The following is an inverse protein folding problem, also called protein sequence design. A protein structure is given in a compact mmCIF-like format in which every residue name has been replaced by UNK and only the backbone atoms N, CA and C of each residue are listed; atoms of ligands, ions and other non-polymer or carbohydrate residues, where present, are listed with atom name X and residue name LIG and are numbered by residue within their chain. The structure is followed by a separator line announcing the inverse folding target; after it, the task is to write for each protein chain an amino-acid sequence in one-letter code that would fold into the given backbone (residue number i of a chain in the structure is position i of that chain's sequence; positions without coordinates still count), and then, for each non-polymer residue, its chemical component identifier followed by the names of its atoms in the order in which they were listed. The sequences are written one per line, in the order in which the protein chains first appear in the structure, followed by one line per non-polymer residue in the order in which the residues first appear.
data_IF_895981490109
#
_entry.id   IF_895981490109
#
_cell.length_a   1.000
_cell.length_b   1.000
_cell.length_c   1.000
_cell.angle_alpha   90.00
_cell.angle_beta   90.00
_cell.angle_gamma   90.00
#
_symmetry.space_group_name_H-M   'P 1'
#
loop_
_entity.id
_entity.type
_entity.pdbx_description
1 polymer ?
#
# COMPACT_ATOMS: atom_id res chain seq x y z
N UNK A 1 33.06 28.89 7.93
CA UNK A 1 33.39 28.48 8.82
C UNK A 1 32.88 29.01 10.02
N UNK A 2 31.87 28.66 10.22
CA UNK A 2 30.57 28.93 11.92
C UNK A 2 30.58 27.91 12.67
N UNK A 3 31.36 27.65 13.73
CA UNK A 3 30.97 27.33 14.86
C UNK A 3 30.10 27.30 15.61
N UNK A 4 28.93 27.20 15.91
CA UNK A 4 27.51 27.50 16.64
C UNK A 4 27.76 26.32 17.74
N UNK A 5 28.11 27.07 19.17
CA UNK A 5 28.46 26.18 20.51
C UNK A 5 26.44 26.21 20.85
N UNK A 6 27.01 24.59 21.13
CA UNK A 6 25.83 24.07 21.67
C UNK A 6 26.04 24.38 23.64
N UNK A 7 24.64 24.66 24.06
CA UNK A 7 25.04 24.86 25.60
C UNK A 7 24.92 23.84 26.23
N UNK A 8 26.26 23.39 27.18
CA UNK A 8 25.64 22.00 28.41
C UNK A 8 24.62 21.86 28.38
N UNK A 9 24.50 20.83 28.98
CA UNK A 9 23.27 20.61 29.59
C UNK A 9 23.50 20.39 31.39
N UNK A 10 22.68 20.56 32.04
CA UNK A 10 22.40 20.69 33.43
C UNK A 10 22.62 19.36 34.33
N UNK A 11 24.24 19.69 34.99
CA UNK A 11 24.12 18.69 35.89
C UNK A 11 23.29 17.96 36.72
N UNK A 12 22.28 16.73 37.58
CA UNK A 12 21.71 16.34 37.83
C UNK A 12 21.75 16.69 39.34
N UNK A 13 20.68 17.48 39.92
CA UNK A 13 20.63 17.86 41.16
C UNK A 13 19.88 16.63 41.67
N UNK A 14 20.92 15.70 43.05
CA UNK A 14 19.57 14.76 43.39
C UNK A 14 18.80 14.71 44.54
N UNK A 15 17.20 14.65 44.22
CA UNK A 15 16.40 14.19 44.98
C UNK A 15 15.94 13.09 44.52
N UNK A 16 15.92 11.97 45.42
CA UNK A 16 15.38 10.49 45.91
C UNK A 16 13.77 10.72 45.59
N UNK A 17 13.41 10.15 44.51
CA UNK A 17 12.24 9.40 44.53
C UNK A 17 12.18 8.20 43.89
N UNK A 18 12.13 6.82 44.50
CA UNK A 18 12.51 5.36 43.93
C UNK A 18 11.06 5.27 43.41
N UNK A 19 10.60 5.03 42.12
CA UNK A 19 9.77 4.01 41.12
C UNK A 19 10.48 3.48 40.36
N UNK A 20 11.10 2.27 40.59
CA UNK A 20 12.08 1.45 39.83
C UNK A 20 10.98 1.05 38.31
N UNK A 21 11.80 1.30 37.08
CA UNK A 21 11.33 0.38 35.76
C UNK A 21 12.34 -0.11 35.09
N UNK A 22 12.18 -1.57 35.30
CA UNK A 22 12.37 -2.06 34.00
C UNK A 22 13.83 -2.57 33.55
N UNK A 23 14.83 -2.96 34.18
CA UNK A 23 16.11 -3.17 33.89
C UNK A 23 15.52 -4.70 33.09
N UNK A 24 16.58 -4.57 31.48
CA UNK A 24 16.48 -5.79 31.08
C UNK A 24 16.89 -7.00 31.72
N UNK A 25 16.28 -7.91 32.25
CA UNK A 25 16.11 -8.66 33.17
C UNK A 25 16.73 -9.95 32.39
N UNK A 26 18.06 -10.60 32.83
CA UNK A 26 18.42 -12.17 32.67
C UNK A 26 16.82 -12.68 32.95
N UNK A 27 16.07 -13.28 32.12
CA UNK A 27 15.30 -14.62 32.71
C UNK A 27 16.12 -15.75 32.50
N UNK A 28 16.77 -16.43 33.76
CA UNK A 28 16.50 -17.82 33.98
C UNK A 28 15.28 -18.88 33.53
N UNK A 29 15.24 -19.45 32.94
CA UNK A 29 14.43 -20.41 32.11
C UNK A 29 13.91 -21.51 33.57
N UNK A 30 12.80 -20.22 34.59
CA UNK A 30 12.55 -21.19 35.58
C UNK A 30 11.14 -21.59 35.23
N UNK A 31 11.34 -23.26 35.23
CA UNK A 31 9.82 -23.99 35.36
C UNK A 31 9.06 -23.50 34.38
N UNK A 32 9.18 -23.85 32.89
CA UNK A 32 7.83 -24.09 31.96
C UNK A 32 8.34 -25.83 32.04
N UNK A 33 6.85 -26.51 31.83
CA UNK A 33 7.23 -28.15 31.93
C UNK A 33 7.50 -28.44 30.33
N UNK A 34 8.49 -29.69 30.65
CA UNK A 34 9.89 -29.68 29.53
C UNK A 34 8.90 -30.32 27.86
N UNK A 35 7.25 -30.38 28.40
CA UNK A 35 6.41 -30.77 27.03
C UNK A 35 5.91 -29.46 25.79
N UNK A 36 6.33 -28.25 26.42
CA UNK A 36 6.24 -27.11 24.91
C UNK A 36 6.50 -25.92 24.92
N UNK A 37 7.93 -26.51 25.21
CA UNK A 37 8.78 -25.04 24.41
C UNK A 37 9.30 -25.20 22.99
N UNK A 38 8.74 -24.24 22.28
CA UNK A 38 9.38 -24.06 20.58
C UNK A 38 10.32 -24.62 20.42
N UNK A 39 10.79 -25.93 19.28
CA UNK A 39 11.32 -26.46 19.09
C UNK A 39 12.49 -25.19 18.23
N UNK A 40 14.05 -25.36 19.09
CA UNK A 40 15.06 -24.84 18.16
C UNK A 40 15.30 -25.22 17.19
N UNK A 41 15.40 -24.45 16.30
CA UNK A 41 15.80 -25.08 14.88
C UNK A 41 17.18 -24.89 14.58
N UNK A 42 17.93 -25.99 14.72
CA UNK A 42 19.25 -25.96 14.36
C UNK A 42 20.00 -25.24 13.06
N UNK A 43 20.54 -24.50 12.43
CA UNK A 43 20.45 -24.16 11.33
C UNK A 43 22.45 -24.37 11.59
N UNK A 44 23.05 -24.05 11.99
CA UNK A 44 24.73 -24.39 12.07
C UNK A 44 24.53 -24.90 13.78
N UNK A 45 25.51 -26.57 13.58
CA UNK A 45 25.44 -27.32 14.57
C UNK A 45 26.42 -26.88 15.70
N UNK A 46 27.87 -25.99 15.76
CA UNK A 46 28.32 -25.44 16.36
C UNK A 46 27.79 -23.59 16.54
N UNK A 47 26.78 -23.47 15.97
CA UNK A 47 26.27 -22.37 16.68
C UNK A 47 26.46 -22.01 18.47
N UNK A 48 26.86 -20.69 18.42
CA UNK A 48 27.01 -19.95 19.65
C UNK A 48 25.97 -18.62 19.63
N UNK A 49 25.03 -19.01 19.49
CA UNK A 49 24.03 -18.05 19.84
C UNK A 49 22.37 -18.23 18.97
N UNK A 50 21.28 -18.14 19.71
CA UNK A 50 20.32 -18.61 19.58
C UNK A 50 19.70 -17.20 18.96
N UNK A 51 18.59 -17.05 18.12
CA UNK A 51 18.01 -15.85 17.78
C UNK A 51 16.86 -15.85 17.46
N UNK A 52 15.81 -15.52 18.65
CA UNK A 52 14.28 -15.66 19.05
C UNK A 52 13.97 -14.33 17.88
N UNK A 53 13.10 -14.84 17.18
CA UNK A 53 12.29 -13.81 16.07
C UNK A 53 11.05 -13.70 16.57
N UNK A 54 10.67 -12.87 16.99
CA UNK A 54 9.10 -12.78 17.11
C UNK A 54 8.43 -11.68 16.46
N UNK A 55 7.02 -11.90 15.93
CA UNK A 55 6.28 -11.30 15.30
C UNK A 55 6.10 -9.86 15.79
N UNK A 56 5.90 -8.67 15.53
CA UNK A 56 5.19 -7.43 16.07
C UNK A 56 3.63 -7.64 16.23
N UNK A 57 3.41 -7.13 17.53
CA UNK A 57 2.28 -7.37 17.98
C UNK A 57 0.99 -6.91 17.09
N UNK A 58 1.25 -6.15 15.69
CA UNK A 58 0.39 -5.83 15.35
C UNK A 58 0.11 -6.24 13.78
N UNK A 59 0.87 -7.33 14.19
CA UNK A 59 0.08 -8.41 13.12
C UNK A 59 -1.09 -8.83 12.99
N UNK A 60 -1.60 -9.33 12.11
CA UNK A 60 -3.04 -10.04 11.59
C UNK A 60 -2.80 -11.36 12.01
N UNK A 61 -1.64 -11.73 12.60
CA UNK A 61 -1.86 -13.92 12.76
C UNK A 61 -2.02 -13.79 14.43
N UNK A 62 -3.03 -14.28 14.88
CA UNK A 62 -3.83 -14.33 15.95
C UNK A 62 -3.08 -14.68 17.21
N UNK A 63 -2.00 -15.49 17.18
CA UNK A 63 -0.75 -15.40 18.43
C UNK A 63 0.42 -15.08 17.94
N UNK A 64 1.56 -14.31 18.58
CA UNK A 64 2.53 -13.54 18.72
C UNK A 64 3.42 -15.26 18.32
N UNK A 65 3.83 -15.26 17.49
CA UNK A 65 4.50 -16.68 16.76
C UNK A 65 6.15 -16.31 17.22
N UNK A 66 7.07 -17.18 17.93
CA UNK A 66 8.62 -17.02 18.66
C UNK A 66 8.90 -18.32 17.72
N UNK A 67 9.91 -18.09 17.17
CA UNK A 67 10.97 -18.98 16.61
C UNK A 67 11.92 -19.07 16.69
N UNK A 68 12.77 -19.97 16.90
CA UNK A 68 13.90 -20.11 17.84
C UNK A 68 15.18 -20.64 16.31
N UNK A 69 16.03 -20.08 16.64
CA UNK A 69 17.34 -20.38 15.15
C UNK A 69 19.03 -20.47 15.81
N UNK A 70 19.52 -21.36 16.26
CA UNK A 70 20.51 -21.63 16.70
C UNK A 70 21.88 -21.45 15.27
N UNK A 71 22.09 -20.92 15.79
CA UNK A 71 22.81 -19.98 14.25
C UNK A 71 24.61 -19.53 14.88
N UNK A 72 25.52 -19.23 14.08
CA UNK A 72 26.82 -18.50 14.29
C UNK A 72 26.87 -17.11 13.62
N UNK A 73 27.59 -16.73 15.30
CA UNK A 73 27.79 -15.49 15.32
C UNK A 73 28.97 -15.03 13.97
N UNK A 74 29.69 -16.05 14.05
CA UNK A 74 30.60 -15.45 12.75
C UNK A 74 30.32 -15.54 11.46
N UNK A 75 29.34 -16.76 11.44
CA UNK A 75 29.06 -16.81 9.75
C UNK A 75 28.21 -15.68 9.53
N UNK A 76 27.37 -15.62 10.41
CA UNK A 76 26.16 -14.30 9.65
C UNK A 76 26.89 -12.95 9.77
N UNK A 77 27.71 -12.46 10.58
CA UNK A 77 28.15 -11.23 10.70
C UNK A 77 29.14 -10.67 9.46
N UNK A 78 29.78 -12.17 9.06
CA UNK A 78 30.62 -12.18 7.64
C UNK A 78 29.53 -11.94 6.94
N UNK A 79 28.65 -12.65 7.00
CA UNK A 79 27.30 -12.49 5.25
C UNK A 79 26.64 -11.19 5.35
N UNK A 80 26.19 -10.62 6.61
CA UNK A 80 24.90 -9.65 7.19
C UNK A 80 25.73 -8.40 7.49
N UNK A 81 25.90 -7.13 6.74
CA UNK A 81 26.18 -5.49 7.39
C UNK A 81 25.05 -5.53 8.62
N UNK A 82 23.90 -5.58 8.52
CA UNK A 82 22.66 -6.00 9.66
C UNK A 82 23.66 -6.58 10.49
N UNK A 83 23.80 -8.00 10.62
CA UNK A 83 24.22 -8.34 12.02
C UNK A 83 25.76 -7.93 12.73
N UNK A 84 26.67 -8.01 11.20
CA UNK A 84 27.69 -7.24 11.74
C UNK A 84 28.02 -5.96 12.57
N UNK A 85 26.95 -4.94 12.26
CA UNK A 85 26.23 -4.01 12.92
C UNK A 85 25.53 -4.48 14.66
N UNK A 86 24.48 -5.16 14.93
CA UNK A 86 24.52 -5.75 15.64
C UNK A 86 25.08 -6.74 17.06
N UNK A 87 25.88 -7.23 16.43
CA UNK A 87 26.82 -8.01 17.14
C UNK A 87 28.04 -7.10 17.42
N UNK A 88 28.29 -6.03 17.08
CA UNK A 88 29.66 -5.31 17.76
C UNK A 88 29.14 -4.66 18.64
N UNK A 89 30.48 -5.00 19.86
CA UNK A 89 30.37 -4.79 21.04
C UNK A 89 30.67 -3.65 21.57
N UNK A 90 31.15 -2.60 20.50
CA UNK A 90 31.22 -0.98 20.40
C UNK A 90 29.92 -0.53 20.16
N UNK A 91 29.16 -0.61 19.59
CA UNK A 91 28.06 -0.39 19.15
C UNK A 91 26.83 -0.46 19.96
N UNK A 92 26.56 -1.94 20.21
CA UNK A 92 25.18 -2.49 20.57
C UNK A 92 25.20 -3.09 21.74
N UNK A 93 24.01 -3.19 22.62
CA UNK A 93 24.22 -4.13 23.92
C UNK A 93 24.32 -5.56 23.61
N UNK A 94 23.71 -5.78 22.39
CA UNK A 94 23.49 -7.49 21.79
C UNK A 94 25.69 -7.95 21.72
N UNK A 95 26.03 -6.84 21.05
CA UNK A 95 27.29 -7.05 20.69
C UNK A 95 28.18 -7.75 22.20
N UNK A 96 27.50 -6.83 23.14
CA UNK A 96 28.63 -6.72 24.35
C UNK A 96 28.40 -8.15 25.32
N UNK A 97 27.26 -8.34 25.08
CA UNK A 97 26.56 -10.06 25.36
C UNK A 97 26.71 -11.08 25.14
N UNK A 98 27.08 -11.09 23.82
CA UNK A 98 28.06 -12.07 23.17
C UNK A 98 29.20 -11.73 23.19
N UNK A 99 30.19 -11.31 23.78
CA UNK A 99 31.43 -11.03 23.73
C UNK A 99 31.15 -11.53 25.39
N UNK A 100 31.15 -11.32 26.38
CA UNK A 100 30.41 -11.84 27.93
C UNK A 100 30.33 -13.51 27.36
N UNK A 101 29.58 -13.23 26.78
CA UNK A 101 29.42 -14.98 26.42
C UNK A 101 30.21 -15.82 26.00
N UNK A 102 31.13 -15.38 25.45
CA UNK A 102 32.12 -16.32 24.68
C UNK A 102 33.28 -16.30 25.68
N UNK A 103 33.40 -15.26 26.48
CA UNK A 103 34.75 -14.92 28.15
C UNK A 103 34.23 -15.75 28.61
N UNK A 104 32.76 -16.20 28.89
CA UNK A 104 32.19 -16.78 30.13
C UNK A 104 32.32 -18.30 29.74
N UNK A 105 32.17 -18.86 28.18
CA UNK A 105 32.50 -20.03 27.96
C UNK A 105 33.85 -20.44 27.80
N UNK A 106 35.10 -19.28 28.07
CA UNK A 106 36.19 -19.78 27.82
C UNK A 106 37.17 -19.75 29.24
N UNK A 107 36.46 -19.08 30.06
CA UNK A 107 36.47 -19.56 31.53
C UNK A 107 36.44 -20.56 32.11
N UNK A 108 35.22 -21.09 31.62
CA UNK A 108 34.23 -22.33 31.93
C UNK A 108 34.94 -23.92 31.37
N UNK A 109 35.29 -23.84 29.90
CA UNK A 109 35.31 -25.06 29.58
C UNK A 109 37.11 -25.05 28.72
N UNK A 110 37.31 -23.94 28.57
CA UNK A 110 38.73 -23.49 28.11
C UNK A 110 39.11 -23.52 26.72
N UNK A 111 38.21 -23.67 26.21
CA UNK A 111 37.65 -23.72 24.86
C UNK A 111 36.40 -22.91 24.08
N UNK A 112 36.00 -22.45 23.94
CA UNK A 112 34.35 -21.96 23.46
C UNK A 112 33.93 -23.29 21.89
N UNK A 113 34.70 -23.92 21.42
CA UNK A 113 34.98 -24.86 20.62
C UNK A 113 34.46 -26.41 21.45
N UNK A 114 34.99 -26.15 22.80
CA UNK A 114 34.76 -27.16 23.78
C UNK A 114 33.36 -26.98 24.41
N UNK A 115 33.23 -25.79 24.95
CA UNK A 115 31.89 -25.44 25.04
C UNK A 115 30.63 -25.66 24.20
N UNK A 116 30.68 -25.47 23.04
CA UNK A 116 29.93 -25.98 22.08
C UNK A 116 29.14 -26.77 22.46
N UNK A 117 30.01 -28.07 22.35
CA UNK A 117 29.99 -29.77 22.44
C UNK A 117 29.15 -30.26 23.86
N UNK A 118 29.69 -29.64 24.78
CA UNK A 118 28.70 -30.02 26.50
C UNK A 118 27.55 -28.91 26.97
N UNK A 119 27.72 -27.91 26.23
CA UNK A 119 26.55 -27.02 26.47
C UNK A 119 25.25 -27.50 25.78
N UNK A 120 23.80 -26.92 26.76
CA UNK A 120 22.44 -27.12 26.08
C UNK A 120 22.16 -26.14 25.30
N UNK A 121 21.10 -25.62 24.49
CA UNK A 121 20.81 -24.74 23.67
C UNK A 121 19.84 -23.65 24.76
N UNK A 122 19.89 -24.38 25.43
CA UNK A 122 19.21 -22.93 26.80
C UNK A 122 20.04 -21.95 27.26
N UNK A 123 21.86 -22.53 27.79
CA UNK A 123 22.92 -21.75 27.98
C UNK A 123 23.02 -20.86 27.18
N UNK A 124 22.64 -21.01 25.54
CA UNK A 124 23.35 -20.24 24.78
C UNK A 124 22.63 -18.74 24.62
N UNK A 125 23.73 -18.14 24.47
CA UNK A 125 22.88 -16.62 24.60
C UNK A 125 21.68 -16.54 23.46
N UNK A 126 20.74 -15.52 24.48
CA UNK A 126 19.71 -15.46 23.45
C UNK A 126 19.60 -14.08 23.26
N UNK A 127 19.67 -13.98 21.66
CA UNK A 127 19.15 -12.71 21.21
C UNK A 127 17.83 -12.79 20.54
N UNK A 128 17.07 -11.37 21.02
CA UNK A 128 15.56 -11.12 20.28
C UNK A 128 15.55 -10.05 19.18
N UNK A 129 14.88 -10.43 17.68
CA UNK A 129 14.64 -9.91 17.05
C UNK A 129 13.24 -9.56 16.62
N UNK A 130 12.45 -8.51 16.63
CA UNK A 130 11.15 -8.17 16.34
C UNK A 130 11.06 -8.37 14.96
N UNK A 131 10.40 -9.01 13.75
CA UNK A 131 9.90 -9.12 12.42
C UNK A 131 9.34 -7.45 12.34
N UNK A 132 9.36 -7.40 11.06
CA UNK A 132 8.33 -6.25 10.73
C UNK A 132 6.83 -7.12 10.18
N UNK A 133 5.83 -6.30 10.24
CA UNK A 133 4.52 -7.12 9.35
C UNK A 133 4.56 -7.92 8.39
N UNK A 134 4.57 -9.70 8.32
CA UNK A 134 5.11 -10.05 7.33
C UNK A 134 3.29 -10.71 6.51
N UNK A 135 3.74 -11.33 5.49
CA UNK A 135 2.53 -12.06 5.08
C UNK A 135 2.25 -13.10 5.53
N UNK A 136 0.48 -13.59 6.10
CA UNK A 136 0.49 -14.72 6.41
C UNK A 136 0.33 -15.69 5.63
N UNK A 137 0.45 -15.47 4.22
CA UNK A 137 0.32 -16.84 3.22
C UNK A 137 1.44 -17.53 3.01
N UNK A 138 2.36 -17.45 4.12
CA UNK A 138 3.92 -18.10 3.82
C UNK A 138 3.95 -18.76 4.91
N UNK A 139 5.01 -20.06 5.07
CA UNK A 139 5.13 -20.48 6.17
C UNK A 139 6.47 -19.54 6.95
N UNK A 140 6.18 -18.95 7.95
CA UNK A 140 7.24 -18.16 8.79
C UNK A 140 8.69 -18.39 8.63
N UNK A 141 7.79 -20.20 9.22
CA UNK A 141 9.23 -21.09 10.56
C UNK A 141 10.30 -21.33 9.18
N UNK A 142 9.89 -21.93 8.09
CA UNK A 142 10.42 -22.46 6.66
C UNK A 142 10.84 -20.93 6.31
N UNK A 143 10.68 -20.08 6.31
CA UNK A 143 11.19 -18.86 5.78
C UNK A 143 12.23 -17.96 6.17
N UNK A 144 12.41 -18.46 7.42
CA UNK A 144 13.36 -17.59 8.49
C UNK A 144 14.28 -18.84 8.41
N UNK A 145 14.08 -20.02 8.36
CA UNK A 145 15.03 -21.08 8.52
C UNK A 145 16.03 -21.17 6.71
N UNK A 146 15.68 -20.73 6.33
CA UNK A 146 15.85 -21.01 5.17
C UNK A 146 16.53 -19.66 4.77
N UNK A 147 16.16 -18.14 5.28
CA UNK A 147 17.10 -16.93 5.11
C UNK A 147 18.38 -17.33 6.10
N UNK A 148 18.08 -17.66 7.29
CA UNK A 148 19.46 -17.89 8.09
C UNK A 148 20.34 -19.24 7.75
N UNK A 149 20.04 -20.21 6.95
CA UNK A 149 20.78 -21.06 6.42
C UNK A 149 21.47 -20.27 5.05
N UNK A 150 20.97 -19.52 4.41
CA UNK A 150 21.65 -18.31 3.36
C UNK A 150 22.45 -17.47 3.76
N UNK A 151 22.48 -16.73 4.82
CA UNK A 151 23.12 -16.61 5.40
C UNK A 151 24.40 -16.93 6.05
N UNK A 152 24.05 -18.09 6.83
CA UNK A 152 25.07 -18.60 7.55
C UNK A 152 25.99 -19.69 6.59
N UNK A 153 25.47 -20.35 5.68
CA UNK A 153 26.03 -21.13 4.78
C UNK A 153 26.93 -20.80 3.21
N UNK A 154 26.03 -19.12 2.75
CA UNK A 154 26.11 -18.67 1.56
C UNK A 154 26.18 -19.38 0.68
N UNK A 155 25.58 -20.36 0.60
CA UNK A 155 25.51 -21.25 -0.56
C UNK A 155 24.79 -20.55 -1.80
N UNK A 156 25.40 -21.27 -2.84
CA UNK A 156 25.47 -20.69 -4.53
C UNK A 156 25.11 -22.43 -4.48
N UNK A 157 23.51 -22.67 -5.25
CA UNK A 157 23.15 -24.32 -4.98
C UNK A 157 22.85 -24.86 -6.06
N UNK A 158 23.08 -26.28 -6.43
CA UNK A 158 22.30 -27.49 -6.89
C UNK A 158 21.70 -28.72 -5.80
N UNK A 159 20.30 -29.35 -6.55
CA UNK A 159 19.92 -30.52 -6.16
C UNK A 159 20.67 -32.42 -6.00
N UNK A 160 21.19 -32.66 -5.29
CA UNK A 160 21.20 -34.00 -5.16
C UNK A 160 20.02 -34.86 -5.25
N UNK A 161 20.39 -35.92 -5.85
CA UNK A 161 18.80 -36.80 -5.87
C UNK A 161 17.67 -37.49 -4.70
N UNK A 162 18.74 -36.97 -3.73
CA UNK A 162 17.82 -37.23 -2.49
C UNK A 162 16.32 -35.88 -1.59
N UNK A 163 16.95 -34.78 -2.71
CA UNK A 163 15.58 -34.27 -2.88
C UNK A 163 15.48 -33.06 -1.61
N UNK A 164 16.40 -32.43 -1.05
CA UNK A 164 16.64 -30.96 -0.10
C UNK A 164 17.64 -29.94 -1.06
N UNK A 165 16.62 -28.72 -0.84
CA UNK A 165 17.05 -28.02 -1.90
C UNK A 165 18.05 -27.25 -1.63
N UNK A 166 18.78 -26.43 -2.71
CA UNK A 166 19.67 -25.24 -3.55
C UNK A 166 19.36 -24.00 -4.31
N UNK A 167 19.64 -23.20 -3.65
CA UNK A 167 19.91 -21.82 -4.44
C UNK A 167 21.40 -21.41 -5.31
N UNK A 168 21.15 -21.33 -6.85
CA UNK A 168 22.09 -20.93 -7.95
C UNK A 168 22.01 -19.70 -8.35
N UNK A 169 23.13 -18.82 -9.23
CA UNK A 169 22.64 -17.90 -9.54
C UNK A 169 21.51 -17.82 -10.80
N UNK A 170 21.69 -19.38 -11.08
CA UNK A 170 20.07 -19.38 -12.04
C UNK A 170 18.71 -18.86 -11.30
N UNK A 171 18.37 -19.28 -9.45
CA UNK A 171 17.61 -18.61 -9.05
C UNK A 171 16.83 -17.42 -9.24
N UNK A 172 18.00 -16.36 -9.65
CA UNK A 172 17.87 -15.17 -9.86
C UNK A 172 17.02 -14.89 -10.92
N UNK A 173 17.90 -15.83 -11.89
CA UNK A 173 16.81 -15.59 -13.49
C UNK A 173 16.12 -16.29 -13.81
N UNK A 174 15.70 -17.24 -12.46
CA UNK A 174 14.11 -18.08 -12.83
C UNK A 174 13.29 -17.17 -12.39
N UNK A 175 13.86 -16.25 -10.50
CA UNK A 175 13.01 -15.50 -9.82
C UNK A 175 12.28 -14.17 -11.29
N UNK A 176 13.43 -13.71 -11.63
CA UNK A 176 13.20 -12.90 -12.86
C UNK A 176 11.96 -13.05 -14.15
N UNK A 177 12.64 -14.44 -14.22
CA UNK A 177 11.56 -14.96 -15.56
C UNK A 177 10.14 -15.32 -14.68
N UNK A 178 9.92 -15.72 -13.78
CA UNK A 178 8.42 -15.97 -12.70
C UNK A 178 7.99 -14.60 -12.92
N UNK A 179 8.60 -13.60 -12.12
CA UNK A 179 8.29 -12.03 -12.39
C UNK A 179 7.48 -11.44 -13.59
N UNK A 180 8.07 -11.70 -14.82
CA UNK A 180 7.92 -11.31 -16.17
C UNK A 180 6.79 -11.81 -16.28
N UNK A 181 6.26 -13.05 -16.16
CA UNK A 181 5.16 -13.55 -16.31
C UNK A 181 3.90 -13.68 -15.00
N UNK A 182 4.63 -12.76 -14.41
CA UNK A 182 3.38 -12.82 -13.02
C UNK A 182 2.26 -12.01 -13.39
N UNK A 183 1.04 -12.25 -13.10
CA UNK A 183 0.43 -11.63 -12.88
C UNK A 183 -0.86 -12.23 -12.04
N UNK A 184 -1.26 -11.37 -11.01
CA UNK A 184 -2.05 -11.22 -10.04
C UNK A 184 -3.58 -9.81 -10.16
N UNK A 185 -4.75 -10.31 -9.63
CA UNK A 185 -5.91 -9.25 -8.91
C UNK A 185 -5.43 -9.02 -7.29
N UNK A 186 -4.73 -9.69 -6.81
CA UNK A 186 -4.43 -9.52 -5.53
C UNK A 186 -3.49 -8.76 -5.34
N UNK A 187 -3.86 -7.21 -4.77
CA UNK A 187 -4.09 -5.99 -4.35
C UNK A 187 -1.98 -6.26 -3.73
N UNK A 188 -2.11 -7.03 -2.59
CA UNK A 188 -0.87 -7.20 -1.88
C UNK A 188 0.71 -8.48 -2.44
N UNK A 189 0.09 -9.46 -3.20
CA UNK A 189 0.78 -9.74 -4.30
C UNK A 189 1.40 -9.10 -5.52
N UNK A 190 0.56 -7.93 -6.25
CA UNK A 190 0.78 -7.17 -7.24
C UNK A 190 2.43 -6.29 -6.58
N UNK A 191 1.58 -5.86 -5.12
CA UNK A 191 2.60 -5.07 -4.34
C UNK A 191 3.71 -5.67 -3.79
N UNK A 192 3.91 -6.79 -3.71
CA UNK A 192 5.40 -7.69 -3.45
C UNK A 192 5.92 -8.37 -4.51
N UNK A 193 5.43 -8.19 -6.00
CA UNK A 193 6.14 -8.04 -7.35
C UNK A 193 6.73 -7.11 -7.55
N UNK A 194 6.40 -5.74 -7.52
CA UNK A 194 6.65 -4.17 -7.33
C UNK A 194 8.16 -3.95 -6.43
N UNK A 195 7.62 -4.62 -5.32
CA UNK A 195 8.93 -4.67 -4.03
C UNK A 195 10.22 -5.60 -5.15
N UNK A 196 9.49 -6.54 -4.88
CA UNK A 196 11.03 -7.72 -5.57
C UNK A 196 11.33 -7.59 -7.04
N UNK A 197 10.66 -6.68 -7.76
CA UNK A 197 10.94 -6.56 -9.46
C UNK A 197 11.94 -5.21 -8.97
N UNK A 198 11.71 -4.53 -8.01
CA UNK A 198 12.69 -3.31 -7.68
C UNK A 198 13.76 -3.59 -7.16
N UNK A 199 13.57 -4.54 -6.18
CA UNK A 199 15.14 -4.97 -5.67
C UNK A 199 15.83 -5.62 -6.61
N UNK A 200 15.26 -6.44 -7.71
CA UNK A 200 15.87 -7.43 -8.71
C UNK A 200 16.63 -6.27 -9.68
N UNK A 201 16.38 -5.10 -9.23
CA UNK A 201 16.25 -4.07 -11.01
C UNK A 201 15.91 -4.79 -12.12
N UNK A 202 14.95 -5.51 -12.32
CA UNK A 202 14.01 -6.27 -13.00
C UNK A 202 13.00 -5.24 -14.06
N UNK A 203 13.47 -4.98 -15.02
CA UNK A 203 12.38 -3.38 -15.86
C UNK A 203 11.52 -3.91 -16.26
N UNK A 204 10.89 -5.29 -16.88
CA UNK A 204 9.88 -5.46 -17.65
C UNK A 204 8.97 -5.85 -16.87
N UNK A 205 8.92 -6.41 -15.47
CA UNK A 205 7.81 -6.85 -14.55
C UNK A 205 7.82 -5.67 -13.66
N UNK A 206 8.50 -4.94 -13.45
CA UNK A 206 8.65 -3.78 -12.99
C UNK A 206 7.44 -2.09 -13.49
N UNK A 207 7.67 -2.49 -14.63
CA UNK A 207 7.04 -1.77 -15.60
C UNK A 207 5.69 -2.32 -15.56
N UNK A 208 5.21 -3.54 -15.78
CA UNK A 208 3.60 -4.76 -15.88
C UNK A 208 3.44 -4.39 -14.86
N UNK A 209 3.94 -4.44 -13.69
CA UNK A 209 3.22 -4.71 -11.89
C UNK A 209 3.06 -3.23 -11.20
N UNK A 210 4.04 -2.29 -11.91
CA UNK A 210 3.30 -0.72 -11.56
C UNK A 210 2.24 -0.15 -12.13
N UNK A 211 2.05 -0.70 -13.54
CA UNK A 211 0.87 -0.95 -14.58
C UNK A 211 -0.21 -1.26 -14.25
N UNK A 212 0.00 -2.59 -13.20
CA UNK A 212 -1.26 -3.67 -12.77
C UNK A 212 -1.83 -2.71 -11.33
N UNK A 213 -0.44 -2.29 -10.97
CA UNK A 213 -1.67 -1.44 -9.49
C UNK A 213 -1.94 -0.04 -10.14
N UNK A 214 -1.77 0.89 -10.91
CA UNK A 214 -2.15 1.70 -11.37
C UNK A 214 -3.48 1.33 -12.63
N UNK A 215 -3.76 0.59 -12.61
CA UNK A 215 -5.01 0.39 -13.49
C UNK A 215 -5.81 -0.33 -12.14
N UNK A 216 -5.34 -1.40 -11.45
CA UNK A 216 -6.53 -2.02 -10.41
C UNK A 216 -6.56 -1.28 -9.69
N UNK A 217 -6.21 0.09 -8.89
CA UNK A 217 -6.08 0.68 -7.47
C UNK A 217 -5.25 0.22 -6.83
N UNK A 218 -5.70 0.84 -5.36
CA UNK A 218 -5.04 0.38 -3.99
C UNK A 218 -5.72 0.91 -3.26
N UNK A 219 -6.20 0.15 -2.24
CA UNK A 219 -7.13 0.86 -1.00
C UNK A 219 -6.38 1.51 -0.36
N UNK A 220 -5.10 1.27 0.00
CA UNK A 220 -4.19 2.66 0.34
C UNK A 220 -3.96 3.81 -0.10
N UNK A 221 -4.79 4.47 -1.45
CA UNK A 221 -4.96 5.64 -2.03
C UNK A 221 -6.24 6.47 -1.70
N UNK A 222 -7.32 5.89 -0.98
CA UNK A 222 -8.96 6.05 -0.76
C UNK A 222 -8.96 6.86 0.53
N UNK A 223 -10.16 7.50 0.32
CA UNK A 223 -9.99 8.48 1.76
C UNK A 223 -10.07 8.24 2.93
N UNK A 224 -10.79 6.50 2.78
CA UNK A 224 -10.78 5.76 4.23
C UNK A 224 -9.06 4.94 4.32
N UNK A 225 -8.53 6.11 4.47
CA UNK A 225 -7.20 5.27 4.85
C UNK A 225 -7.19 4.13 6.08
N UNK A 226 -6.87 2.67 5.84
CA UNK A 226 -7.33 1.70 6.87
C UNK A 226 -5.91 2.04 7.63
N UNK A 227 -6.35 2.47 8.89
CA UNK A 227 -4.98 2.74 10.16
C UNK A 227 -3.93 1.88 9.70
N UNK A 228 -2.68 2.32 9.51
CA UNK A 228 -1.22 1.57 9.88
C UNK A 228 -0.17 2.12 9.59
N UNK A 229 0.82 2.27 9.96
CA UNK A 229 1.79 2.92 9.37
C UNK A 229 2.45 1.45 8.63
N UNK A 230 3.00 2.01 7.31
CA UNK A 230 4.26 1.03 6.39
C UNK A 230 5.14 0.80 7.60
N UNK A 231 5.32 -0.52 7.31
CA UNK A 231 6.95 -0.82 8.81
C UNK A 231 6.40 -0.69 9.59
N UNK A 232 5.58 -0.14 10.14
CA UNK A 232 5.24 -0.88 11.49
C UNK A 232 3.75 -1.49 12.14
N UNK A 233 2.85 -1.19 11.38
CA UNK A 233 1.55 -2.14 11.11
C UNK A 233 1.10 -2.55 9.80
N UNK A 234 1.80 -2.32 9.13
CA UNK A 234 2.10 -2.94 7.45
C UNK A 234 2.76 -3.07 6.59
N UNK A 235 3.59 -4.34 6.67
CA UNK A 235 4.47 -4.71 5.45
C UNK A 235 4.98 -3.46 4.46
N UNK A 236 6.67 -3.57 4.35
CA UNK A 236 7.36 -2.63 3.50
C UNK A 236 6.55 -2.15 2.35
N UNK A 237 5.92 -3.52 1.51
CA UNK A 237 5.56 -3.36 0.57
C UNK A 237 4.27 -2.58 0.28
N UNK A 238 3.21 -1.98 1.42
CA UNK A 238 2.41 -1.30 1.43
C UNK A 238 2.90 0.12 1.13
N UNK A 239 4.03 0.58 1.36
CA UNK A 239 4.32 1.80 1.10
C UNK A 239 5.59 1.67 -0.04
N UNK A 240 5.56 1.64 -1.52
CA UNK A 240 6.87 1.66 -1.74
C UNK A 240 7.59 2.69 -1.53
N UNK A 241 8.78 2.58 -2.13
CA UNK A 241 10.07 3.25 -1.20
C UNK A 241 10.71 4.55 -2.31
N UNK A 242 11.00 5.34 -2.56
CA UNK A 242 11.85 5.93 -3.19
C UNK A 242 11.25 6.66 -4.56
N UNK A 243 9.85 7.19 -3.89
CA UNK A 243 8.93 8.24 -4.84
C UNK A 243 8.35 7.48 -5.08
N UNK A 244 8.11 6.26 -5.38
CA UNK A 244 7.43 5.06 -6.15
C UNK A 244 6.22 5.22 -5.60
N UNK A 245 5.29 5.09 -4.59
CA UNK A 245 4.12 5.24 -4.33
C UNK A 245 3.62 6.55 -4.68
N UNK A 246 4.12 7.62 -4.41
CA UNK A 246 3.31 8.57 -4.63
C UNK A 246 3.29 8.76 -6.29
N UNK A 247 4.42 8.32 -6.88
CA UNK A 247 4.02 8.90 -8.52
C UNK A 247 3.18 7.82 -8.81
N UNK A 248 3.06 6.52 -8.09
CA UNK A 248 1.87 5.38 -8.53
C UNK A 248 0.30 5.84 -8.42
N UNK A 249 -0.03 6.70 -7.05
CA UNK A 249 -0.86 7.47 -6.61
C UNK A 249 -1.34 8.18 -7.99
N UNK A 250 -0.45 9.81 -7.68
CA UNK A 250 -0.44 10.59 -8.76
C UNK A 250 -1.09 10.13 -10.14
N UNK A 251 0.01 8.86 -10.79
CA UNK A 251 -0.71 8.45 -12.30
C UNK A 251 -2.33 7.71 -12.40
N UNK A 252 -2.51 6.80 -10.74
CA UNK A 252 -3.86 6.62 -10.72
C UNK A 252 -5.15 7.91 -10.73
N UNK A 253 -4.43 8.40 -9.85
CA UNK A 253 -5.41 9.70 -9.78
C UNK A 253 -5.76 10.46 -10.84
N UNK A 254 -4.57 10.77 -11.36
CA UNK A 254 -4.72 11.40 -12.98
C UNK A 254 -5.86 10.57 -14.04
N UNK A 255 -5.82 9.26 -13.62
CA UNK A 255 -6.59 8.68 -14.40
C UNK A 255 -8.07 9.33 -14.82
N UNK A 256 -8.48 8.30 -13.70
CA UNK A 256 -9.46 8.86 -12.47
C UNK A 256 -10.17 10.57 -12.87
N UNK A 257 -9.40 11.32 -12.83
CA UNK A 257 -9.44 12.49 -12.63
C UNK A 257 -10.07 12.78 -14.18
N UNK A 258 -9.24 12.52 -15.50
CA UNK A 258 -9.88 12.33 -16.94
C UNK A 258 -10.94 12.04 -16.79
N UNK A 259 -11.63 10.72 -16.31
CA UNK A 259 -12.67 9.87 -16.17
C UNK A 259 -13.89 11.24 -15.59
N UNK A 260 -13.60 10.97 -14.60
CA UNK A 260 -14.36 12.14 -13.83
C UNK A 260 -14.89 13.51 -14.86
N UNK A 261 -13.96 14.05 -15.08
CA UNK A 261 -13.83 15.20 -15.83
C UNK A 261 -14.76 15.13 -17.35
N UNK A 262 -14.48 13.39 -17.69
CA UNK A 262 -15.35 13.83 -19.19
C UNK A 262 -17.04 13.43 -18.67
N UNK A 263 -17.27 12.72 -17.98
CA UNK A 263 -18.79 12.55 -16.96
C UNK A 263 -18.87 13.92 -16.36
N UNK A 264 -18.48 14.72 -16.14
CA UNK A 264 -18.58 16.13 -15.65
C UNK A 264 -18.87 17.10 -16.94
N UNK A 265 -18.13 16.57 -18.00
CA UNK A 265 -18.24 17.52 -19.37
C UNK A 265 -20.07 17.42 -20.02
N UNK A 266 -20.13 16.20 -19.86
CA UNK A 266 -21.11 15.71 -20.76
C UNK A 266 -22.15 15.97 -20.00
N UNK A 267 -22.52 16.16 -18.35
CA UNK A 267 -23.38 16.38 -17.40
C UNK A 267 -23.82 18.20 -18.13
N UNK A 268 -22.33 18.59 -18.10
CA UNK A 268 -22.66 19.94 -18.44
C UNK A 268 -23.00 20.65 -20.05
N UNK A 269 -22.75 20.08 -21.05
CA UNK A 269 -23.20 19.94 -21.89
C UNK A 269 -24.73 19.74 -22.46
N UNK A 270 -25.40 18.88 -21.62
CA UNK A 270 -26.43 18.95 -20.98
C UNK A 270 -27.62 19.88 -20.64
N UNK A 271 -27.26 20.42 -19.70
CA UNK A 271 -27.71 21.35 -18.66
C UNK A 271 -27.53 21.85 -17.46
N UNK A 272 -26.43 20.44 -16.93
CA UNK A 272 -25.48 20.96 -15.63
C UNK A 272 -24.91 21.93 -15.67
N UNK A 273 -24.68 21.94 -14.11
CA UNK A 273 -24.06 23.22 -13.79
C UNK A 273 -22.53 22.73 -13.27
N UNK A 274 -21.76 23.52 -14.68
CA UNK A 274 -20.80 22.67 -14.47
C UNK A 274 -19.65 23.95 -13.26
N UNK A 275 -19.59 22.93 -11.89
CA UNK A 275 -18.75 24.18 -10.80
C UNK A 275 -17.39 24.53 -10.97
N UNK A 276 -16.52 24.24 -12.28
CA UNK A 276 -15.16 24.48 -12.80
C UNK A 276 -15.64 25.80 -13.14
N UNK A 277 -17.03 25.80 -14.85
CA UNK A 277 -16.93 27.31 -15.19
C UNK A 277 -17.88 28.23 -14.14
N UNK A 278 -18.62 27.75 -13.08
CA UNK A 278 -18.86 29.09 -12.20
C UNK A 278 -18.09 29.65 -11.29
N UNK A 279 -16.52 29.26 -11.29
CA UNK A 279 -14.96 30.54 -10.83
C UNK A 279 -14.53 30.89 -11.92
N UNK A 280 -14.95 30.84 -13.01
CA UNK A 280 -13.86 31.81 -14.15
C UNK A 280 -14.78 32.89 -15.00
N UNK A 281 -16.05 33.16 -14.66
CA UNK A 281 -16.94 34.58 -15.07
C UNK A 281 -17.43 34.83 -14.15
N UNK A 282 -17.30 36.22 -13.53
CA UNK A 282 -18.20 36.93 -13.41
C UNK A 282 -19.00 37.75 -14.19
N UNK A 283 -20.11 37.59 -14.21
CA UNK A 283 -21.24 38.36 -15.25
C UNK A 283 -21.99 36.53 -15.94
N UNK A 284 -23.30 36.46 -16.24
CA UNK A 284 -24.39 35.88 -16.60
C UNK A 284 -24.58 35.92 -18.23
N UNK A 285 -23.42 36.43 -18.97
CA UNK A 285 -24.25 36.23 -20.49
C UNK A 285 -24.76 34.95 -20.62
N UNK A 286 -26.29 35.31 -20.52
CA UNK A 286 -26.97 34.41 -21.27
C UNK A 286 -26.94 33.77 -22.29
N UNK A 287 -25.78 33.48 -22.88
CA UNK A 287 -25.72 32.81 -24.10
C UNK A 287 -26.07 31.31 -24.20
N UNK A 288 -27.34 31.50 -24.61
CA UNK A 288 -28.49 29.85 -24.79
C UNK A 288 -27.25 28.75 -24.96
N UNK A 289 -27.38 27.75 -23.73
CA UNK A 289 -26.32 26.81 -23.97
C UNK A 289 -26.59 25.97 -25.43
N UNK A 290 -25.26 25.54 -26.03
CA UNK A 290 -25.69 25.16 -27.28
C UNK A 290 -26.42 23.71 -27.27
N UNK A 291 -27.37 23.19 -27.59
CA UNK A 291 -28.29 22.10 -27.33
C UNK A 291 -27.33 20.62 -28.36
N UNK A 292 -27.84 19.60 -27.57
CA UNK A 292 -26.56 18.56 -28.01
C UNK A 292 -26.94 17.83 -29.16
N UNK A 293 -28.63 17.65 -28.90
CA UNK A 293 -29.88 16.94 -30.05
C UNK A 293 -29.72 17.99 -31.53
N UNK A 294 -29.02 17.49 -32.56
CA UNK A 294 -28.73 17.77 -33.51
C UNK A 294 -30.55 17.83 -34.53
N UNK A 295 -31.27 16.86 -33.85
CA UNK A 295 -32.46 17.04 -34.77
C UNK A 295 -33.06 18.28 -35.36
N UNK A 296 -32.68 19.35 -34.79
CA UNK A 296 -33.38 20.69 -35.34
C UNK A 296 -35.15 20.90 -34.75
N UNK A 297 -35.63 19.85 -34.15
CA UNK A 297 -36.78 19.51 -33.50
C UNK A 297 -37.56 20.88 -32.27
N UNK A 298 -38.70 21.19 -32.04
CA UNK A 298 -38.94 21.99 -31.47
C UNK A 298 -39.01 21.08 -29.77
N UNK A 299 -38.96 20.01 -29.79
CA UNK A 299 -38.60 19.03 -28.49
C UNK A 299 -36.89 18.95 -28.67
N UNK A 300 -36.29 19.35 -29.12
CA UNK A 300 -34.66 18.85 -29.04
C UNK A 300 -34.38 19.92 -27.12
N UNK A 301 -34.69 20.62 -26.98
CA UNK A 301 -34.56 20.98 -25.50
C UNK A 301 -35.18 19.64 -24.84
N UNK A 302 -36.35 19.05 -24.89
CA UNK A 302 -36.52 18.25 -24.24
C UNK A 302 -35.65 17.07 -23.78
N UNK A 303 -35.10 16.71 -25.34
CA UNK A 303 -34.10 15.36 -25.69
C UNK A 303 -33.09 15.02 -25.41
N UNK A 304 -32.32 16.71 -25.05
CA UNK A 304 -31.25 17.52 -23.82
C UNK A 304 -31.54 16.96 -22.54
N UNK A 305 -32.69 17.51 -22.20
CA UNK A 305 -33.41 17.04 -20.17
C UNK A 305 -33.23 16.04 -20.46
N UNK A 306 -33.95 14.64 -21.32
CA UNK A 306 -34.24 13.32 -21.23
C UNK A 306 -32.93 12.99 -20.96
N UNK A 307 -32.20 13.17 -21.70
CA UNK A 307 -30.80 12.52 -21.90
C UNK A 307 -29.74 12.93 -20.57
N UNK A 308 -30.11 13.68 -19.99
CA UNK A 308 -29.18 14.38 -18.82
C UNK A 308 -30.17 13.50 -17.56
N UNK A 309 -31.13 13.40 -17.32
CA UNK A 309 -32.22 12.35 -16.41
C UNK A 309 -31.34 11.17 -16.93
N UNK A 310 -30.91 10.71 -17.74
CA UNK A 310 -30.61 9.55 -17.78
C UNK A 310 -29.28 9.47 -17.81
N UNK A 311 -28.38 10.13 -17.60
CA UNK A 311 -26.97 10.41 -17.46
C UNK A 311 -26.83 10.30 -15.90
N UNK A 312 -27.72 10.84 -15.03
CA UNK A 312 -27.81 11.14 -13.51
C UNK A 312 -28.21 9.42 -13.17
N UNK A 313 -28.85 8.99 -13.90
CA UNK A 313 -29.72 7.55 -12.86
C UNK A 313 -28.53 6.44 -13.44
N UNK A 314 -28.57 6.70 -14.77
CA UNK A 314 -27.11 5.61 -15.31
C UNK A 314 -25.84 5.97 -13.95
N UNK A 315 -25.37 6.72 -14.31
CA UNK A 315 -24.30 7.83 -13.20
C UNK A 315 -24.14 7.34 -11.49
N UNK A 316 -25.29 7.46 -11.18
CA UNK A 316 -25.97 7.01 -9.77
C UNK A 316 -26.31 6.20 -9.42
N UNK A 317 -26.98 4.84 -10.28
CA UNK A 317 -27.41 3.75 -10.06
C UNK A 317 -26.49 2.54 -10.14
N UNK A 318 -26.09 2.23 -11.64
CA UNK A 318 -25.29 1.54 -12.35
C UNK A 318 -23.92 1.62 -12.24
N UNK A 319 -23.06 3.05 -12.63
CA UNK A 319 -21.80 3.14 -12.66
C UNK A 319 -20.90 3.45 -11.39
N UNK A 320 -22.32 3.50 -10.42
CA UNK A 320 -21.86 4.72 -8.77
C UNK A 320 -20.60 5.46 -8.86
N UNK A 321 -20.66 6.18 -10.24
CA UNK A 321 -19.17 6.89 -10.41
C UNK A 321 -19.54 8.78 -10.30
N UNK A 322 -21.04 8.67 -9.79
CA UNK A 322 -22.07 10.11 -9.53
C UNK A 322 -22.52 10.03 -7.93
N UNK A 323 -22.36 10.57 -7.38
CA UNK A 323 -22.93 10.76 -5.60
C UNK A 323 -23.37 11.93 -5.75
N UNK A 324 -24.78 12.17 -5.45
CA UNK A 324 -25.67 13.19 -5.34
C UNK A 324 -25.81 13.33 -4.01
N UNK A 325 -25.46 14.56 -3.58
CA UNK A 325 -25.68 14.92 -2.10
C UNK A 325 -26.11 16.06 -1.88
N UNK A 326 -27.26 16.25 -0.79
CA UNK A 326 -28.40 17.10 -1.00
C UNK A 326 -27.02 18.33 -0.10
N UNK A 327 -27.62 19.61 -0.94
CA UNK A 327 -26.53 20.71 -0.23
C UNK A 327 -27.41 20.94 0.80
N UNK A 328 -28.37 21.15 0.97
CA UNK A 328 -29.03 21.12 2.55
C UNK A 328 -28.80 20.49 3.76
N UNK A 329 -28.07 21.20 4.74
CA UNK A 329 -27.48 20.97 5.87
C UNK A 329 -26.61 19.09 5.87
N UNK A 330 -25.54 19.11 5.62
CA UNK A 330 -24.24 18.13 6.22
C UNK A 330 -23.95 18.47 7.53
N UNK A 331 -23.83 18.91 8.16
CA UNK A 331 -23.38 19.13 9.75
C UNK A 331 -23.51 17.63 10.24
N UNK A 332 -22.13 17.10 9.90
CA UNK A 332 -21.51 15.90 10.56
C UNK A 332 -20.06 16.70 10.93
N UNK A 333 -20.68 16.89 12.47
CA UNK A 333 -19.11 17.27 13.42
C UNK A 333 -18.17 18.12 13.24
N UNK A 334 -17.95 19.33 13.71
CA UNK A 334 -16.64 20.30 14.12
C UNK A 334 -16.25 19.78 15.60
N UNK A 335 -15.73 18.76 15.74
CA UNK A 335 -14.92 18.72 16.65
C UNK A 335 -15.15 19.22 18.53
N UNK A 336 -15.39 18.15 19.15
CA UNK A 336 -14.68 17.70 19.94
C UNK A 336 -14.42 19.63 20.99
N UNK A 337 -14.83 20.41 21.32
CA UNK A 337 -14.39 21.65 22.26
C UNK A 337 -15.15 21.52 23.78
N UNK A 338 -14.70 20.70 24.60
CA UNK A 338 -15.09 21.48 25.85
C UNK A 338 -15.35 23.05 26.10
N UNK A 339 -16.08 23.46 27.03
CA UNK A 339 -16.74 23.64 28.01
C UNK A 339 -17.76 24.10 28.57
N UNK A 340 -18.02 23.80 29.87
CA UNK A 340 -19.44 24.14 30.57
C UNK A 340 -20.02 25.73 30.28
N UNK A 341 -21.32 25.05 30.49
CA UNK A 341 -22.61 25.74 31.42
C UNK A 341 -23.18 27.16 30.84
N UNK A 342 -24.57 26.96 30.62
CA UNK A 342 -25.43 27.48 31.71
C UNK A 342 -26.65 28.52 30.68
N UNK A 343 -28.07 27.46 30.70
CA UNK A 343 -29.19 28.54 30.75
C UNK A 343 -29.76 29.57 29.70
N UNK A 344 -30.60 29.06 28.71
CA UNK A 344 -31.74 30.01 28.49
C UNK A 344 -32.53 29.65 27.47
N UNK A 345 -34.07 28.75 28.23
CA UNK A 345 -35.32 28.84 27.73
C UNK A 345 -35.52 29.69 26.07
N UNK A 346 -35.53 28.95 25.14
CA UNK A 346 -36.56 29.40 23.47
C UNK A 346 -37.08 28.38 22.96
N UNK A 347 -38.16 27.79 22.74
CA UNK A 347 -38.75 27.64 21.56
C UNK A 347 -39.38 26.26 21.69
N UNK A 348 -40.65 25.78 22.30
CA UNK A 348 -41.56 25.01 22.57
C UNK A 348 -42.44 24.96 21.12
N UNK A 349 -41.89 24.11 20.01
CA UNK A 349 -42.65 23.71 18.52
C UNK A 349 -42.27 22.26 18.32
N UNK A 350 -41.52 21.52 19.22
CA UNK A 350 -40.65 19.79 18.18
C UNK A 350 -41.06 18.37 19.11
N UNK A 351 -42.11 19.15 19.92
CA UNK A 351 -42.80 17.79 20.75
C UNK A 351 -44.21 17.13 20.61
N UNK A 352 -43.85 16.81 19.37
CA UNK A 352 -44.79 15.61 18.51
C UNK A 352 -44.00 14.62 17.37
N UNK A 353 -44.26 13.33 17.93
CA UNK A 353 -43.75 12.35 16.66
C UNK A 353 -42.08 11.80 17.04
N UNK A 354 -42.53 11.35 18.55
CA UNK A 354 -40.94 10.98 18.80
C UNK A 354 -41.07 10.15 19.84
N UNK A 355 -41.78 9.19 19.36
CA UNK A 355 -41.40 7.60 20.40
C UNK A 355 -42.54 6.61 19.23
N UNK A 356 -41.94 5.76 18.34
CA UNK A 356 -41.31 4.24 18.04
C UNK A 356 -40.61 3.38 17.92
N UNK A 357 -39.96 3.03 18.66
CA UNK A 357 -39.54 1.56 18.58
C UNK A 357 -38.15 1.61 17.43
N UNK A 358 -36.63 1.88 18.65
CA UNK A 358 -35.43 0.89 18.33
C UNK A 358 -36.04 -0.66 17.90
N UNK A 359 -36.57 -0.63 16.47
CA UNK A 359 -35.97 -2.12 16.13
C UNK A 359 -36.54 -1.90 14.54
N UNK A 360 -35.76 -1.86 13.38
CA UNK A 360 -36.15 -2.07 12.20
C UNK A 360 -36.75 -0.75 11.40
N UNK A 361 -35.00 0.30 10.99
CA UNK A 361 -35.33 0.60 9.74
C UNK A 361 -33.53 0.24 9.14
N UNK A 362 -33.45 -0.64 8.43
CA UNK A 362 -32.05 -1.02 7.49
C UNK A 362 -32.77 -0.23 6.11
N UNK A 363 -32.57 1.03 6.67
CA UNK A 363 -32.54 1.63 5.44
C UNK A 363 -31.33 1.04 4.42
N UNK A 364 -31.72 -0.12 3.49
CA UNK A 364 -30.64 -0.39 2.94
C UNK A 364 -30.05 0.46 1.71
N UNK A 365 -29.38 1.46 1.94
CA UNK A 365 -28.93 2.77 1.46
C UNK A 365 -28.19 1.68 0.10
N UNK A 366 -28.69 2.03 -1.00
CA UNK A 366 -27.64 1.13 -1.94
C UNK A 366 -26.47 1.18 -2.02
N UNK A 367 -25.97 -0.11 -1.71
CA UNK A 367 -24.87 0.19 -1.29
C UNK A 367 -23.48 0.74 -2.23
N UNK A 368 -23.24 1.67 -1.53
CA UNK A 368 -21.95 2.16 -2.77
C UNK A 368 -21.04 1.35 -3.28
N UNK A 369 -20.03 1.86 -3.84
CA UNK A 369 -19.42 0.68 -4.64
C UNK A 369 -18.53 0.41 -3.84
N UNK A 370 -18.00 -0.87 -3.13
CA UNK A 370 -16.62 -1.01 -2.03
C UNK A 370 -15.40 0.12 -2.63
N UNK A 371 -14.81 0.12 -1.93
CA UNK A 371 -13.73 1.43 -1.66
C UNK A 371 -12.62 0.20 -3.07
N UNK A 372 -13.09 -0.93 -2.89
CA UNK A 372 -11.76 -1.55 -3.79
C UNK A 372 -12.17 -1.09 -5.53
N UNK A 373 -13.05 -1.70 -5.60
CA UNK A 373 -14.52 -1.20 -6.48
C UNK A 373 -14.00 -0.03 -7.58
N UNK A 374 -14.16 1.18 -6.28
CA UNK A 374 -14.02 2.73 -6.51
C UNK A 374 -12.60 2.26 -7.10
N UNK A 375 -11.90 2.02 -6.67
CA UNK A 375 -10.07 2.49 -7.08
C UNK A 375 -9.85 1.68 -8.74
N UNK A 376 -10.49 0.43 -8.67
CA UNK A 376 -10.30 -0.13 -10.16
C UNK A 376 -10.85 0.32 -11.57
N UNK A 377 -9.82 0.92 -12.02
CA UNK A 377 -10.37 1.91 -13.28
C UNK A 377 -10.40 0.69 -14.35
N UNK A 378 -10.30 -0.14 -14.77
CA UNK A 378 -10.95 -1.32 -15.40
C UNK A 378 -11.99 -1.51 -15.29
N UNK A 379 -12.50 -1.82 -13.54
CA UNK A 379 -14.12 -2.10 -12.80
C UNK A 379 -15.02 -0.79 -13.69
N UNK A 380 -14.51 0.44 -13.47
CA UNK A 380 -14.83 1.96 -13.98
C UNK A 380 -15.27 1.75 -15.53
N UNK A 381 -14.28 1.48 -16.30
CA UNK A 381 -14.38 1.52 -17.82
C UNK A 381 -15.43 0.49 -18.32
N UNK A 382 -15.43 -0.42 -17.37
CA UNK A 382 -16.36 -1.67 -18.10
C UNK A 382 -17.99 -0.87 -17.58
N UNK A 383 -18.24 -1.02 -16.26
CA UNK A 383 -19.75 0.33 -15.95
C UNK A 383 -19.74 1.27 -16.81
N UNK A 384 -18.59 1.91 -17.07
CA UNK A 384 -19.06 3.25 -18.49
C UNK A 384 -19.31 2.83 -19.92
N UNK A 385 -18.72 1.79 -20.25
CA UNK A 385 -18.93 1.09 -21.35
C UNK A 385 -20.50 0.41 -21.50
N UNK A 386 -21.06 0.27 -20.55
CA UNK A 386 -22.83 -0.36 -20.49
C UNK A 386 -23.53 0.27 -20.44
N UNK A 387 -23.53 2.14 -20.98
CA UNK A 387 -24.36 2.77 -21.31
C UNK A 387 -25.11 2.64 -22.11
N UNK A 388 -26.40 2.50 -21.68
CA UNK A 388 -27.05 1.98 -22.67
C UNK A 388 -27.45 3.12 -23.75
N UNK A 389 -28.69 2.69 -24.65
CA UNK A 389 -28.74 3.52 -26.16
C UNK A 389 -30.43 4.09 -25.82
N UNK A 390 -30.69 4.59 -24.84
CA UNK A 390 -32.11 5.12 -24.57
C UNK A 390 -32.30 6.49 -25.38
N UNK A 391 -33.59 6.41 -25.98
CA UNK A 391 -33.78 8.04 -26.39
C UNK A 391 -35.29 7.68 -26.56
N UNK A 392 -35.37 9.26 -26.08
CA UNK A 392 -37.05 9.74 -25.82
C UNK A 392 -37.92 9.68 -26.68
N UNK A 393 -37.93 9.12 -28.44
CA UNK A 393 -39.31 8.71 -29.44
C UNK A 393 -38.44 8.47 -30.80
N UNK A 394 -38.75 8.00 -30.94
CA UNK A 394 -38.43 7.47 -32.68
C UNK A 394 -37.97 8.66 -33.69
N UNK A 395 -37.83 9.97 -32.97
CA UNK A 395 -38.18 10.68 -33.54
C UNK A 395 -36.20 11.23 -33.54
N UNK A 396 -35.70 10.52 -32.35
CA UNK A 396 -34.38 10.74 -31.87
C UNK A 396 -33.36 9.58 -32.12
N UNK A 397 -33.57 9.03 -33.06
CA UNK A 397 -32.75 8.13 -33.12
C UNK A 397 -31.54 9.05 -33.52
N UNK A 398 -29.93 8.35 -33.14
CA UNK A 398 -29.08 8.84 -32.99
C UNK A 398 -28.48 9.85 -31.91
N UNK A 399 -29.62 10.26 -30.94
CA UNK A 399 -29.43 10.62 -29.86
C UNK A 399 -28.91 10.30 -28.91
N UNK A 400 -27.91 10.99 -28.19
CA UNK A 400 -27.83 10.44 -26.68
C UNK A 400 -26.20 10.12 -26.54
N UNK A 401 -25.57 10.01 -25.14
CA UNK A 401 -24.44 9.80 -24.65
C UNK A 401 -23.75 8.71 -25.19
N UNK A 402 -24.32 7.47 -25.21
CA UNK A 402 -23.41 6.53 -25.41
C UNK A 402 -21.96 6.61 -26.85
N UNK A 403 -23.17 6.67 -27.93
CA UNK A 403 -22.16 7.08 -29.43
C UNK A 403 -21.04 8.28 -28.76
N UNK A 404 -21.20 9.55 -28.04
CA UNK A 404 -20.06 10.21 -27.32
C UNK A 404 -19.26 9.39 -26.75
N UNK A 405 -19.80 9.00 -25.95
CA UNK A 405 -18.98 8.27 -24.83
C UNK A 405 -18.05 7.20 -25.31
N UNK A 406 -18.50 5.93 -25.99
CA UNK A 406 -17.91 5.37 -26.35
C UNK A 406 -16.24 5.37 -27.27
N UNK A 407 -15.94 6.19 -27.65
CA UNK A 407 -14.89 6.56 -28.79
C UNK A 407 -14.30 6.84 -27.64
N UNK A 408 -14.47 7.83 -26.71
CA UNK A 408 -13.27 8.58 -25.77
C UNK A 408 -12.77 7.12 -24.59
N UNK A 409 -13.89 6.23 -24.60
CA UNK A 409 -14.17 5.44 -23.66
C UNK A 409 -12.36 4.43 -24.15
N UNK A 410 -12.82 4.39 -25.45
CA UNK A 410 -11.68 2.78 -26.37
C UNK A 410 -10.67 3.79 -26.26
N UNK A 411 -10.69 5.01 -26.93
CA UNK A 411 -9.44 5.93 -26.48
C UNK A 411 -8.23 6.05 -25.19
N UNK A 412 -9.22 6.24 -24.01
CA UNK A 412 -8.53 5.62 -22.70
C UNK A 412 -8.03 4.16 -22.67
N UNK A 413 -8.85 3.10 -22.80
CA UNK A 413 -8.89 1.91 -22.79
C UNK A 413 -7.46 1.88 -23.73
N UNK A 414 -7.41 2.58 -24.78
CA UNK A 414 -6.02 2.15 -25.90
C UNK A 414 -4.70 2.35 -24.93
N UNK A 415 -4.76 3.81 -24.22
CA UNK A 415 -3.89 4.18 -23.44
C UNK A 415 -3.03 3.72 -21.93
N UNK A 416 -4.91 2.74 -21.62
CA UNK A 416 -4.00 1.86 -20.61
C UNK A 416 -3.65 0.38 -20.91
N UNK A 417 -4.21 -0.07 -21.69
CA UNK A 417 -4.10 -1.48 -22.81
C UNK A 417 -2.28 -1.84 -22.78
N UNK A 418 -2.07 -2.47 -21.60
CA UNK A 418 -0.95 -3.36 -21.87
C UNK A 418 -0.55 -3.64 -23.29
N UNK A 419 0.32 -3.09 -24.06
CA UNK A 419 1.42 -3.54 -25.22
C UNK A 419 1.37 -5.11 -24.83
N UNK A 420 1.75 -5.91 -26.03
CA UNK A 420 2.64 -6.86 -25.88
C UNK A 420 4.17 -6.94 -25.68
N UNK A 421 4.77 -7.70 -24.74
CA UNK A 421 5.82 -7.57 -24.52
C UNK A 421 6.88 -7.36 -25.39
N UNK A 422 7.12 -6.36 -26.37
CA UNK A 422 8.19 -6.20 -27.61
C UNK A 422 9.47 -5.99 -27.00
N UNK A 423 10.30 -6.09 -28.11
CA UNK A 423 11.86 -5.23 -27.76
C UNK A 423 11.60 -3.96 -28.02
N UNK A 424 10.80 -3.14 -28.68
CA UNK A 424 10.29 -1.54 -28.82
C UNK A 424 9.00 -1.62 -28.21
N UNK A 425 9.05 -0.36 -27.43
CA UNK A 425 8.12 0.14 -26.49
C UNK A 425 6.51 0.48 -27.34
N UNK A 426 5.94 -0.43 -27.29
CA UNK A 426 4.49 0.12 -28.15
C UNK A 426 3.49 0.43 -27.02
N UNK A 427 2.98 1.69 -27.31
CA UNK A 427 1.99 2.51 -26.98
C UNK A 427 1.06 2.18 -25.91
N UNK A 428 1.34 2.50 -24.35
CA UNK A 428 0.64 1.41 -23.57
C UNK A 428 1.05 1.18 -21.84
N UNK A 429 1.92 2.29 -21.84
CA UNK A 429 3.25 1.65 -20.72
C UNK A 429 2.62 2.60 -19.36
N UNK A 430 2.04 3.00 -19.32
CA UNK A 430 1.52 4.08 -17.96
C UNK A 430 1.91 3.66 -16.57
N UNK A 431 3.00 1.75 -16.27
CA UNK A 431 3.95 2.22 -15.59
C UNK A 431 5.02 2.43 -15.26
N UNK A 432 6.06 2.19 -14.59
CA UNK A 432 7.34 3.04 -14.23
C UNK A 432 8.55 2.30 -14.95
N UNK A 433 9.22 3.35 -15.27
CA UNK A 433 10.15 2.64 -16.40
C UNK A 433 11.87 3.11 -15.07
N UNK A 434 12.53 1.87 -15.11
CA UNK A 434 13.15 1.93 -14.11
C UNK A 434 14.63 2.51 -14.36
N UNK A 435 14.51 3.18 -16.08
CA UNK A 435 16.00 3.81 -15.94
C UNK A 435 15.53 5.13 -15.38
N UNK A 436 14.10 5.07 -15.11
CA UNK A 436 13.88 6.56 -14.07
C UNK A 436 13.73 6.25 -12.77
N UNK A 437 14.48 7.08 -12.16
CA UNK A 437 15.34 6.93 -10.60
C UNK A 437 14.50 8.22 -9.74
N UNK A 438 13.84 9.17 -10.08
CA UNK A 438 13.84 10.03 -9.52
C UNK A 438 11.85 10.39 -9.71
N UNK A 439 11.57 9.79 -8.74
CA UNK A 439 9.88 10.13 -8.56
C UNK A 439 9.35 10.96 -7.26
N UNK A 440 8.72 11.13 -8.03
CA UNK A 440 7.76 12.29 -6.96
C UNK A 440 7.90 13.41 -7.16
N UNK A 441 7.30 14.23 -6.24
CA UNK A 441 8.23 16.24 -5.51
C UNK A 441 8.29 16.55 -7.21
N UNK A 442 7.70 16.56 -8.55
CA UNK A 442 8.21 17.52 -9.95
C UNK A 442 9.48 16.81 -10.08
N UNK A 443 9.82 15.29 -9.60
CA UNK A 443 10.95 14.48 -10.10
C UNK A 443 11.30 15.15 -11.75
N UNK A 444 12.32 15.23 -12.30
CA UNK A 444 12.89 15.20 -13.91
C UNK A 444 12.14 13.82 -14.78
N UNK A 445 11.64 12.65 -13.72
CA UNK A 445 11.20 11.81 -14.10
C UNK A 445 9.98 11.47 -14.21
N UNK A 446 8.74 12.86 -12.90
CA UNK A 446 7.48 12.25 -12.90
C UNK A 446 6.54 12.72 -13.38
N UNK A 447 5.56 12.22 -13.58
CA UNK A 447 4.41 12.75 -14.22
C UNK A 447 3.80 13.95 -13.73
N UNK A 448 4.38 14.51 -12.58
CA UNK A 448 4.03 15.90 -12.01
C UNK A 448 4.26 16.63 -12.53
N UNK A 449 5.15 16.29 -13.44
CA UNK A 449 5.92 17.49 -14.53
C UNK A 449 6.33 17.75 -15.79
N UNK A 450 5.09 18.81 -15.82
CA UNK A 450 5.31 19.49 -17.15
C UNK A 450 6.34 18.71 -18.35
N UNK A 451 7.48 19.49 -18.44
CA UNK A 451 8.72 18.96 -19.08
C UNK A 451 8.79 17.39 -19.28
N UNK A 452 8.73 16.72 -18.73
CA UNK A 452 8.91 15.62 -18.60
C UNK A 452 7.58 14.91 -19.80
N UNK A 453 6.22 15.38 -19.67
CA UNK A 453 5.24 14.63 -20.20
C UNK A 453 5.36 15.44 -21.42
N UNK A 454 5.84 16.65 -22.29
CA UNK A 454 6.12 17.17 -22.96
C UNK A 454 6.80 16.54 -23.88
N UNK A 455 8.17 15.75 -23.30
CA UNK A 455 9.21 15.61 -23.45
C UNK A 455 8.88 13.81 -23.96
N UNK A 456 8.09 13.19 -23.30
CA UNK A 456 7.56 11.94 -23.78
C UNK A 456 6.46 12.44 -25.03
N UNK A 457 5.53 13.17 -25.01
CA UNK A 457 4.73 13.38 -26.36
C UNK A 457 5.40 13.76 -27.63
N UNK A 458 6.84 14.74 -27.16
CA UNK A 458 7.13 15.05 -28.48
C UNK A 458 8.85 14.27 -28.77
N UNK A 459 8.95 13.03 -28.32
CA UNK A 459 9.96 11.29 -28.67
C UNK A 459 8.73 10.73 -28.85
N UNK A 460 7.66 10.80 -29.48
CA UNK A 460 6.23 10.27 -30.16
C UNK A 460 6.21 9.92 -30.95
N UNK A 461 5.97 11.53 -31.85
CA UNK A 461 5.45 11.85 -33.07
C UNK A 461 6.71 11.81 -34.13
#
# INVERSE_FOLDING_TARGET
MIEEDFPPLPSPVATARETDRAGTMFFPLTDVPAAAAPPVITIHKDGDLVIICETAPHNSLPEPTRHMFRISSLEITRASAYFKALLDPAKFQEGRSLLRSHEQMEAQYGSRKLALKDMTVGELLHIKIELPPLSTKINLRETLALYFELLCFRLPFTLDPNGLKRFAVNTITTLANRLQRFESEDEECIREGIFLAHFLKEPLAFSSLTQSLILHGSVNWMAEKPGGTSGLDKPLWWHLPGGIEEELQFRHDAIIDTISEIQNHFLAAYGAVNPYQALQHSLPDQSKRQLQCRRALETSEACDSFQLGEMIRYFTSQSKTLFLESGLYSESDPENCGDAHKDSQASHYAQEYGKKNAESSTGKNQAAMNAAEMANINTILSYLRCYPERQMDSYHLGCGLRRRLLPILDYIGKLCSMGKPSKTPRFGDIGLCKRHNLFGNGGPDSWSNNKFREGIRIGRL
#
